data_IF_915328444896
#
_entry.id   IF_915328444896
#
_cell.length_a   1.000
_cell.length_b   1.000
_cell.length_c   1.000
_cell.angle_alpha   90.00
_cell.angle_beta   90.00
_cell.angle_gamma   90.00
#
_symmetry.space_group_name_H-M   'P 1'
#
loop_
_entity.id
_entity.type
_entity.pdbx_description
1 polymer ?
#
# COMPACT_ATOMS: atom_id res chain seq x y z
N UNK A 1 -12.00 -6.16 12.80
CA UNK A 1 -13.07 -6.64 11.12
C UNK A 1 -11.23 -6.48 10.73
N UNK A 2 -11.42 -7.95 10.22
CA UNK A 2 -10.42 -8.21 9.84
C UNK A 2 -10.14 -7.94 7.90
N UNK A 3 -8.91 -7.49 7.26
CA UNK A 3 -8.72 -7.03 6.20
C UNK A 3 -9.88 -7.99 5.47
N UNK A 4 -9.50 -9.24 5.41
CA UNK A 4 -11.16 -9.80 4.43
C UNK A 4 -11.97 -9.69 4.46
N UNK A 5 -12.93 -8.91 5.97
CA UNK A 5 -14.13 -9.26 5.83
C UNK A 5 -14.33 -7.40 5.40
N UNK A 6 -13.48 -6.53 5.27
CA UNK A 6 -13.59 -5.39 4.61
C UNK A 6 -13.69 -5.38 3.19
N UNK A 7 -12.49 -6.35 2.17
CA UNK A 7 -12.48 -6.35 1.23
C UNK A 7 -14.03 -7.39 0.41
N UNK A 8 -14.57 -8.49 1.60
CA UNK A 8 -15.68 -9.05 1.00
C UNK A 8 -16.62 -8.04 0.81
N UNK A 9 -16.75 -7.48 1.79
CA UNK A 9 -17.78 -6.48 1.66
C UNK A 9 -18.41 -5.65 0.46
N UNK A 10 -16.87 -4.84 0.07
CA UNK A 10 -16.98 -4.51 -1.24
C UNK A 10 -17.41 -5.40 -2.50
N UNK A 11 -16.97 -6.72 -2.64
CA UNK A 11 -17.10 -7.37 -3.18
C UNK A 11 -18.94 -7.90 -3.28
N UNK A 12 -19.02 -7.91 -2.36
CA UNK A 12 -20.92 -8.21 -1.98
C UNK A 12 -21.84 -6.95 -2.03
N UNK A 13 -21.21 -5.57 -2.07
CA UNK A 13 -21.76 -4.77 -1.91
C UNK A 13 -22.57 -4.16 -0.55
N UNK A 14 -21.67 -4.75 0.25
CA UNK A 14 -22.26 -4.45 1.64
C UNK A 14 -21.96 -3.48 2.21
N UNK A 15 -22.55 -2.11 2.75
CA UNK A 15 -22.37 -1.09 3.76
C UNK A 15 -21.53 -1.73 5.02
N UNK A 16 -20.07 -1.69 5.00
CA UNK A 16 -19.75 -1.85 6.42
C UNK A 16 -18.89 -0.68 6.33
N UNK A 17 -18.93 -0.55 8.04
CA UNK A 17 -18.08 1.14 8.64
C UNK A 17 -16.70 0.51 8.78
N UNK A 18 -15.73 1.32 8.45
CA UNK A 18 -14.27 0.59 8.81
C UNK A 18 -14.19 1.23 10.12
N UNK A 19 -14.00 0.47 11.48
CA UNK A 19 -13.39 0.51 12.35
C UNK A 19 -12.31 1.48 12.61
N UNK A 20 -12.08 2.13 13.91
CA UNK A 20 -11.31 3.47 13.99
C UNK A 20 -9.70 2.32 14.34
N UNK A 21 -9.71 0.80 14.40
CA UNK A 21 -8.89 0.31 14.70
C UNK A 21 -8.16 0.24 13.20
N UNK A 22 -8.48 0.81 12.29
CA UNK A 22 -7.76 1.08 11.16
C UNK A 22 -7.72 2.45 11.01
N UNK A 23 -8.01 3.29 11.63
CA UNK A 23 -7.19 4.25 11.37
C UNK A 23 -5.99 5.24 12.19
N UNK A 24 -5.36 6.17 11.96
CA UNK A 24 -4.69 7.10 12.44
C UNK A 24 -5.12 8.56 12.30
N UNK A 25 -4.73 8.83 13.65
CA UNK A 25 -5.88 9.85 13.95
C UNK A 25 -7.03 10.10 13.14
N UNK A 26 -7.39 11.15 12.60
CA UNK A 26 -8.48 11.27 12.06
C UNK A 26 -9.06 10.74 10.65
N UNK A 27 -8.04 9.81 9.75
CA UNK A 27 -8.35 9.33 8.56
C UNK A 27 -8.14 8.20 8.69
N UNK A 28 -8.48 7.00 8.17
CA UNK A 28 -8.50 5.77 8.16
C UNK A 28 -7.10 5.53 7.22
N UNK A 29 -6.29 4.84 7.46
CA UNK A 29 -4.87 4.58 6.73
C UNK A 29 -4.83 4.35 5.84
N UNK A 30 -3.89 5.08 4.84
CA UNK A 30 -3.63 4.79 3.43
C UNK A 30 -3.71 3.80 2.82
N UNK A 31 -3.08 2.54 3.05
CA UNK A 31 -2.63 1.39 2.63
C UNK A 31 -4.53 0.87 2.71
N UNK A 32 -5.13 0.96 3.75
CA UNK A 32 -6.79 0.43 3.74
C UNK A 32 -7.39 0.84 2.62
N UNK A 33 -7.57 2.37 2.95
CA UNK A 33 -7.95 3.81 1.91
C UNK A 33 -8.10 3.05 0.16
N UNK A 34 -6.20 3.02 -0.25
CA UNK A 34 -5.67 2.06 -1.57
C UNK A 34 -6.54 1.17 -1.57
N UNK A 35 -6.25 -0.11 -0.84
CA UNK A 35 -6.67 -1.44 -1.08
C UNK A 35 -8.64 -2.01 -1.05
N UNK A 36 -8.86 -1.18 -0.72
CA UNK A 36 -10.68 -0.57 -0.92
C UNK A 36 -10.79 -0.16 -1.98
N UNK A 37 -9.86 1.02 -2.82
CA UNK A 37 -9.80 1.36 -4.30
C UNK A 37 -9.24 -0.02 -5.41
N UNK A 38 -8.77 -0.22 -4.90
CA UNK A 38 -7.78 -1.71 -5.28
C UNK A 38 -8.66 -2.67 -5.79
N UNK A 39 -9.92 -3.32 -4.41
CA UNK A 39 -10.73 -3.97 -4.29
C UNK A 39 -11.83 -3.98 -5.44
N UNK A 40 -12.66 -2.45 -5.44
CA UNK A 40 -13.30 -1.96 -6.46
C UNK A 40 -13.06 -1.72 -7.70
N UNK A 41 -11.97 -1.67 -7.92
CA UNK A 41 -11.61 -1.34 -9.20
C UNK A 41 -11.18 -3.16 -10.03
N UNK A 42 -11.12 -4.07 -9.19
CA UNK A 42 -11.07 -5.36 -9.88
C UNK A 42 -12.30 -6.28 -10.19
N UNK A 43 -13.34 -5.70 -9.28
CA UNK A 43 -14.56 -6.04 -9.85
C UNK A 43 -15.05 -5.97 -11.12
N UNK A 44 -15.36 -7.01 -12.02
CA UNK A 44 -15.94 -7.29 -13.10
C UNK A 44 -14.74 -7.06 -14.15
N UNK A 45 -13.14 -7.54 -13.93
CA UNK A 45 -12.58 -7.60 -14.49
C UNK A 45 -12.26 -8.80 -14.65
N UNK A 46 -12.05 -9.05 -16.51
CA UNK A 46 -11.63 -10.41 -16.42
C UNK A 46 -10.16 -11.05 -15.77
N UNK A 47 -10.66 -12.36 -15.49
CA UNK A 47 -9.83 -13.12 -14.16
C UNK A 47 -8.45 -13.42 -14.83
N UNK A 48 -8.25 -13.53 -16.23
CA UNK A 48 -6.97 -13.57 -16.73
C UNK A 48 -6.14 -12.68 -17.14
N UNK A 49 -6.58 -11.18 -16.40
CA UNK A 49 -6.03 -9.83 -16.67
C UNK A 49 -5.18 -9.20 -15.56
N UNK A 50 -4.35 -8.66 -15.35
CA UNK A 50 -3.30 -8.81 -14.09
C UNK A 50 -3.33 -7.21 -14.39
N UNK A 51 -3.09 -6.77 -12.89
CA UNK A 51 -3.12 -5.32 -12.35
C UNK A 51 -1.49 -4.95 -12.54
N UNK A 52 -1.17 -4.09 -13.52
CA UNK A 52 -0.47 -3.63 -13.75
C UNK A 52 0.60 -2.03 -13.83
N UNK A 53 -0.47 -1.13 -13.27
CA UNK A 53 -0.45 0.27 -12.21
C UNK A 53 -1.40 -0.38 -11.71
N UNK A 54 -1.20 0.85 -10.52
CA UNK A 54 -2.31 1.34 -9.49
C UNK A 54 -1.70 2.88 -9.01
N UNK A 55 -2.63 4.00 -9.35
CA UNK A 55 -2.23 5.14 -8.94
C UNK A 55 -3.23 5.18 -7.48
N UNK A 56 -3.07 6.36 -6.80
CA UNK A 56 -3.89 6.48 -5.83
C UNK A 56 -3.25 7.94 -5.73
N UNK A 57 -4.60 9.12 -5.39
CA UNK A 57 -4.40 10.44 -5.44
C UNK A 57 -5.48 10.42 -3.31
N UNK A 58 -4.99 10.82 -2.68
CA UNK A 58 -5.48 11.09 -1.14
C UNK A 58 -6.22 12.73 -1.33
N UNK A 59 -7.30 12.74 -0.96
CA UNK A 59 -7.75 14.11 -1.62
C UNK A 59 -8.02 14.90 -0.24
N UNK A 60 -9.08 14.20 0.81
CA UNK A 60 -9.15 14.60 1.98
C UNK A 60 -9.64 12.84 2.99
N UNK A 61 -9.39 13.54 4.44
CA UNK A 61 -9.12 12.36 5.37
C UNK A 61 -10.64 11.13 5.01
N UNK A 62 -10.19 9.81 4.86
CA UNK A 62 -11.46 8.73 5.04
C UNK A 62 -12.01 8.81 6.30
N UNK A 63 -12.96 9.42 6.84
CA UNK A 63 -13.23 8.98 8.04
C UNK A 63 -13.44 7.52 8.91
N UNK A 64 -13.44 7.05 9.80
CA UNK A 64 -13.93 6.19 10.27
C UNK A 64 -15.12 6.21 11.10
N UNK A 65 -15.87 4.75 11.16
CA UNK A 65 -17.30 5.09 11.65
C UNK A 65 -18.63 5.52 11.06
N UNK A 66 -17.77 6.22 9.75
CA UNK A 66 -19.20 6.67 9.04
C UNK A 66 -19.04 5.75 7.35
N UNK A 67 -20.67 6.16 6.98
CA UNK A 67 -20.80 5.75 5.65
C UNK A 67 -19.71 6.35 4.50
N UNK A 68 -19.67 5.43 3.35
CA UNK A 68 -18.93 6.20 2.48
C UNK A 68 -19.15 5.11 0.89
N UNK A 69 -19.47 5.90 -0.34
CA UNK A 69 -19.93 5.04 -1.32
C UNK A 69 -19.03 5.13 -2.21
N UNK A 70 -18.55 4.33 -3.35
CA UNK A 70 -17.24 3.79 -4.07
C UNK A 70 -17.84 3.64 -5.41
N UNK A 71 -17.57 4.76 -6.04
CA UNK A 71 -18.15 5.21 -7.45
C UNK A 71 -16.83 4.63 -8.67
N UNK A 72 -16.98 3.76 -9.48
CA UNK A 72 -16.22 3.10 -10.36
C UNK A 72 -16.69 3.35 -11.60
N UNK A 73 -15.97 3.28 -12.37
CA UNK A 73 -15.88 4.07 -14.12
C UNK A 73 -15.00 3.37 -14.60
N UNK A 74 -14.98 2.37 -15.54
CA UNK A 74 -14.63 1.65 -16.91
C UNK A 74 -14.50 3.11 -17.91
N UNK A 75 -13.13 3.59 -18.05
CA UNK A 75 -12.38 4.39 -18.66
C UNK A 75 -12.04 3.93 -20.39
N UNK A 76 -11.49 2.15 -19.87
CA UNK A 76 -11.19 1.65 -21.21
C UNK A 76 -11.65 -0.02 -21.37
N UNK A 77 -11.69 -0.40 -22.50
CA UNK A 77 -12.24 -2.12 -22.28
C UNK A 77 -11.79 -3.08 -23.35
N UNK A 78 -10.26 -2.81 -23.46
CA UNK A 78 -10.00 -3.16 -24.64
C UNK A 78 -9.25 -4.51 -24.92
N UNK A 79 -8.72 -4.90 -26.31
CA UNK A 79 -8.31 -6.28 -26.15
C UNK A 79 -7.69 -6.79 -25.42
N UNK A 80 -6.71 -5.53 -25.01
CA UNK A 80 -5.25 -6.33 -24.67
C UNK A 80 -5.70 -5.07 -22.87
N UNK A 81 -5.67 -4.42 -22.69
CA UNK A 81 -5.77 -3.32 -21.81
C UNK A 81 -7.30 -2.97 -21.13
N UNK A 82 -7.53 -2.93 -20.16
CA UNK A 82 -8.78 -2.75 -19.49
C UNK A 82 -8.31 -1.63 -18.12
N UNK A 83 -9.12 -0.29 -18.21
CA UNK A 83 -8.79 0.68 -17.36
C UNK A 83 -9.96 1.23 -16.48
N UNK A 84 -9.59 1.06 -15.33
CA UNK A 84 -10.62 1.67 -14.26
C UNK A 84 -10.21 2.74 -13.25
N UNK A 85 -11.42 3.66 -13.52
CA UNK A 85 -11.23 4.76 -12.63
C UNK A 85 -12.25 4.47 -11.62
N UNK A 86 -11.38 4.91 -10.25
CA UNK A 86 -12.41 4.86 -8.83
C UNK A 86 -12.62 6.09 -7.86
N UNK A 87 -13.38 6.32 -7.29
CA UNK A 87 -13.41 7.37 -6.17
C UNK A 87 -14.28 6.67 -5.15
N UNK A 88 -13.71 7.12 -4.03
CA UNK A 88 -14.33 7.25 -2.34
C UNK A 88 -14.95 8.65 -2.12
N UNK A 89 -16.03 8.35 -1.89
CA UNK A 89 -17.39 9.64 -1.53
C UNK A 89 -17.67 9.41 0.13
N UNK A 90 -17.52 10.64 0.39
CA UNK A 90 -18.42 10.82 2.03
C UNK A 90 -18.22 12.01 2.34
N UNK A 91 -20.03 11.87 3.18
CA UNK A 91 -20.68 13.25 3.11
C UNK A 91 -20.67 14.10 1.71
N UNK A 92 -20.92 13.23 0.59
CA UNK A 92 -20.58 14.19 -0.69
C UNK A 92 -19.36 14.59 -0.99
N UNK A 93 -18.49 14.66 -0.63
CA UNK A 93 -16.91 14.69 -0.79
C UNK A 93 -16.33 13.92 -1.14
N UNK A 94 -15.73 13.86 -2.29
CA UNK A 94 -14.54 13.31 -2.74
C UNK A 94 -13.29 12.91 -1.21
N UNK A 95 -12.93 11.81 -1.21
CA UNK A 95 -11.90 11.28 -0.30
C UNK A 95 -10.68 10.81 -0.47
N UNK A 96 -10.65 9.82 -1.50
CA UNK A 96 -9.55 9.70 -1.85
C UNK A 96 -10.23 9.21 -4.13
N UNK A 97 -9.06 8.85 -4.67
CA UNK A 97 -9.04 8.63 -5.91
C UNK A 97 -8.12 8.11 -6.13
N UNK A 98 -8.76 6.95 -7.52
CA UNK A 98 -7.27 6.00 -8.21
C UNK A 98 -7.88 6.04 -9.33
N UNK A 99 -6.64 5.15 -10.09
CA UNK A 99 -6.70 4.49 -11.52
C UNK A 99 -5.95 3.14 -11.46
N UNK A 100 -6.84 2.23 -12.21
CA UNK A 100 -6.20 0.75 -12.29
C UNK A 100 -6.11 0.30 -13.66
N UNK A 101 -4.68 0.20 -13.82
CA UNK A 101 -5.11 -0.59 -15.59
C UNK A 101 -4.61 -2.37 -15.28
N UNK A 102 -5.58 -3.07 -16.50
CA UNK A 102 -5.36 -4.40 -16.26
C UNK A 102 -5.12 -4.82 -17.41
N UNK A 103 -3.92 -5.71 -17.49
CA UNK A 103 -3.40 -5.82 -18.48
C UNK A 103 -3.37 -7.85 -18.65
N UNK A 104 -3.62 -8.14 -19.89
CA UNK A 104 -3.91 -9.59 -20.77
C UNK A 104 -2.33 -9.68 -20.76
N UNK A 105 -2.14 -10.94 -20.27
CA UNK A 105 -0.87 -11.37 -20.33
C UNK A 105 -0.26 -11.66 -21.88
N UNK A 106 0.56 -10.90 -22.43
CA UNK A 106 0.63 -11.30 -23.81
C UNK A 106 1.78 -12.57 -24.38
N UNK A 107 2.17 -13.51 -25.10
CA UNK A 107 3.04 -14.03 -25.21
C UNK A 107 4.32 -12.80 -25.70
N UNK A 108 5.38 -13.15 -25.06
CA UNK A 108 6.61 -12.58 -25.57
C UNK A 108 8.19 -13.39 -24.98
N UNK A 109 9.27 -13.37 -26.23
CA UNK A 109 10.14 -13.58 -26.58
C UNK A 109 11.44 -12.90 -25.18
N UNK A 110 10.45 -11.77 -24.95
CA UNK A 110 11.59 -10.86 -24.63
C UNK A 110 11.26 -10.91 -22.82
N UNK A 111 12.54 -10.91 -21.85
CA UNK A 111 12.33 -11.62 -20.47
C UNK A 111 13.24 -9.95 -20.34
N UNK A 112 12.88 -9.14 -18.83
CA UNK A 112 13.71 -8.33 -18.20
C UNK A 112 13.80 -9.01 -16.69
N UNK A 113 14.77 -9.17 -16.33
CA UNK A 113 14.78 -9.83 -14.74
C UNK A 113 16.27 -8.96 -14.42
N UNK A 114 15.94 -7.81 -13.66
CA UNK A 114 17.18 -7.02 -13.25
C UNK A 114 16.79 -6.77 -11.49
N UNK A 115 16.20 -7.41 -10.76
CA UNK A 115 16.03 -7.40 -9.60
C UNK A 115 17.14 -8.40 -8.74
N UNK A 116 17.44 -7.32 -8.00
CA UNK A 116 18.17 -8.14 -6.44
C UNK A 116 17.34 -8.00 -5.16
N UNK A 117 16.87 -8.73 -4.83
CA UNK A 117 16.46 -8.52 -2.85
C UNK A 117 17.58 -8.14 -2.43
N UNK A 118 17.98 -6.71 -1.73
CA UNK A 118 18.59 -6.46 -0.83
C UNK A 118 18.75 -7.60 0.04
N UNK A 119 19.96 -7.82 0.61
CA UNK A 119 20.71 -8.14 1.80
C UNK A 119 20.08 -7.55 3.30
N UNK A 120 19.04 -7.92 3.76
CA UNK A 120 18.45 -7.56 4.78
C UNK A 120 18.68 -8.60 5.95
N UNK A 121 19.15 -8.13 7.66
CA UNK A 121 18.66 -8.68 8.39
C UNK A 121 17.06 -9.38 8.45
N UNK A 122 17.02 -10.92 8.62
CA UNK A 122 15.76 -12.00 9.06
C UNK A 122 15.10 -10.62 9.96
N UNK A 123 13.50 -11.40 9.69
CA UNK A 123 12.49 -10.52 11.18
C UNK A 123 12.97 -10.53 11.99
N UNK A 124 13.88 -12.01 12.98
CA UNK A 124 14.19 -12.62 14.01
C UNK A 124 15.28 -11.62 14.63
N UNK A 125 15.92 -11.06 13.82
CA UNK A 125 17.11 -10.29 13.82
C UNK A 125 17.38 -9.22 13.50
N UNK A 126 15.92 -8.50 13.48
CA UNK A 126 15.45 -6.39 13.05
C UNK A 126 14.64 -5.91 14.18
N UNK A 127 14.43 -4.95 13.87
CA UNK A 127 13.62 -3.95 14.89
C UNK A 127 12.56 -4.56 14.81
N UNK A 128 11.74 -4.93 15.27
CA UNK A 128 9.80 -4.94 15.66
C UNK A 128 9.54 -3.71 15.75
N UNK A 129 8.39 -3.12 14.69
CA UNK A 129 7.88 -2.19 14.75
C UNK A 129 5.95 -2.52 15.67
N UNK A 130 6.72 -1.99 17.33
CA UNK A 130 5.90 -2.75 17.96
C UNK A 130 5.78 -1.15 19.04
N UNK A 131 4.54 -1.15 19.90
CA UNK A 131 5.04 -0.40 21.13
C UNK A 131 3.24 0.51 20.89
N UNK A 132 3.00 1.53 22.36
CA UNK A 132 1.73 1.91 22.35
C UNK A 132 1.60 3.45 21.30
N UNK A 133 2.79 3.49 20.91
CA UNK A 133 2.92 5.00 20.37
C UNK A 133 2.97 5.18 19.04
N UNK A 134 2.34 3.87 18.28
CA UNK A 134 1.99 3.38 17.02
C UNK A 134 0.81 3.53 16.66
N UNK A 135 0.41 4.42 15.14
CA UNK A 135 -1.08 4.37 15.20
C UNK A 135 -1.70 2.78 15.12
N UNK A 136 -2.87 3.20 15.75
CA UNK A 136 -3.91 2.06 15.89
C UNK A 136 -3.62 0.50 14.89
N UNK A 137 -3.54 0.96 13.34
CA UNK A 137 -3.51 0.08 12.12
C UNK A 137 -2.32 -0.94 12.24
N UNK A 138 -1.59 -0.48 13.02
CA UNK A 138 -0.38 -1.31 12.96
C UNK A 138 -0.79 -2.18 14.28
N UNK A 139 -1.81 -2.41 14.88
CA UNK A 139 -1.85 -3.93 15.62
C UNK A 139 -3.06 -5.13 14.56
N UNK A 140 -2.89 -4.64 13.41
CA UNK A 140 -3.17 -5.97 12.33
C UNK A 140 -1.69 -6.35 11.40
N UNK A 141 -0.46 -5.85 11.57
CA UNK A 141 0.66 -5.86 11.15
C UNK A 141 1.77 -6.64 11.73
N UNK A 142 2.43 -7.24 11.38
CA UNK A 142 3.91 -7.84 11.71
C UNK A 142 4.61 -7.37 10.77
N UNK A 143 5.66 -6.08 11.36
CA UNK A 143 6.53 -5.43 10.73
C UNK A 143 8.03 -5.41 11.26
N UNK A 144 8.78 -5.69 10.81
CA UNK A 144 10.31 -5.67 11.33
C UNK A 144 11.19 -4.48 10.46
N UNK A 145 11.60 -3.93 11.01
CA UNK A 145 12.74 -3.09 10.14
C UNK A 145 14.08 -3.19 10.37
N UNK A 146 14.45 -3.56 9.13
CA UNK A 146 15.71 -4.48 8.52
C UNK A 146 16.88 -3.46 8.39
N UNK A 147 16.74 -1.70 7.90
CA UNK A 147 17.34 -0.93 7.56
C UNK A 147 18.10 -0.70 8.25
N UNK A 148 19.02 0.66 8.42
CA UNK A 148 19.63 1.60 9.27
C UNK A 148 19.11 2.47 10.01
N UNK A 149 17.98 3.17 9.28
CA UNK A 149 17.15 3.95 9.33
C UNK A 149 16.22 4.44 10.36
N UNK A 150 16.48 5.39 11.56
CA UNK A 150 15.33 5.26 12.86
C UNK A 150 14.46 6.41 12.69
N UNK A 151 13.18 6.07 12.77
CA UNK A 151 12.51 6.69 12.25
C UNK A 151 12.38 8.08 13.69
N UNK A 152 12.00 9.12 13.05
CA UNK A 152 12.29 10.46 13.88
C UNK A 152 13.35 11.05 14.55
N UNK A 153 14.52 10.62 14.09
CA UNK A 153 15.80 10.21 15.11
C UNK A 153 16.73 11.45 14.97
N UNK A 154 16.37 12.23 13.84
CA UNK A 154 17.04 12.87 12.85
C UNK A 154 18.52 12.73 12.43
N UNK A 155 18.67 11.84 12.06
CA UNK A 155 19.91 11.01 10.84
C UNK A 155 19.43 10.86 9.72
N UNK A 156 20.67 11.57 8.86
CA UNK A 156 20.61 11.84 7.19
C UNK A 156 20.48 10.29 6.67
N UNK A 157 20.05 9.22 7.21
CA UNK A 157 19.60 8.12 6.18
C UNK A 157 18.34 8.01 5.79
N UNK A 158 18.68 8.30 4.26
CA UNK A 158 17.50 8.16 2.94
C UNK A 158 17.27 6.84 2.93
N UNK A 159 16.73 5.94 4.11
CA UNK A 159 15.81 4.71 3.22
C UNK A 159 15.52 4.26 4.65
N UNK A 160 14.11 3.24 4.29
CA UNK A 160 13.62 2.27 5.21
C UNK A 160 13.14 1.14 4.61
N UNK A 161 13.09 0.35 5.36
CA UNK A 161 13.17 -1.11 5.08
C UNK A 161 13.13 -2.27 5.89
N UNK A 162 12.32 -3.62 5.18
CA UNK A 162 12.51 -4.92 6.11
C UNK A 162 11.21 -5.39 5.66
N UNK A 163 10.94 -6.01 6.65
CA UNK A 163 9.63 -7.45 6.64
C UNK A 163 8.28 -7.07 7.05
N UNK A 164 7.55 -7.31 5.91
CA UNK A 164 5.78 -7.06 6.72
C UNK A 164 5.04 -8.44 6.55
N UNK A 165 4.08 -8.35 7.53
CA UNK A 165 2.85 -9.33 6.78
C UNK A 165 1.79 -8.86 7.92
N UNK A 166 0.47 -9.68 7.77
CA UNK A 166 -0.28 -9.45 8.46
C UNK A 166 -0.01 -10.64 9.88
N UNK A 167 -0.69 -9.90 10.88
CA UNK A 167 -0.45 -10.63 12.25
C UNK A 167 -1.45 -11.43 12.29
N UNK A 168 -2.83 -11.49 11.53
CA UNK A 168 -3.29 -12.24 11.29
C UNK A 168 -3.46 -12.65 9.88
N UNK A 169 -3.68 -13.84 9.02
CA UNK A 169 -3.57 -14.16 7.70
C UNK A 169 -4.76 -14.05 7.34
N UNK A 170 -4.99 -13.81 6.47
CA UNK A 170 -6.08 -13.26 5.32
C UNK A 170 -5.95 -14.64 4.61
N UNK A 171 -7.29 -15.14 3.87
CA UNK A 171 -7.71 -16.64 3.33
C UNK A 171 -6.83 -16.65 2.33
N UNK A 172 -6.25 -15.18 1.56
CA UNK A 172 -5.58 -15.51 0.38
C UNK A 172 -5.18 -13.88 0.17
N UNK A 173 -3.79 -14.02 -0.40
CA UNK A 173 -3.22 -12.48 -0.50
C UNK A 173 -3.84 -12.50 -2.03
N UNK A 174 -4.54 -11.18 -2.35
CA UNK A 174 -4.74 -10.52 -3.65
C UNK A 174 -4.16 -9.16 -3.91
N UNK A 175 -4.03 -8.35 -4.82
CA UNK A 175 -3.43 -7.46 -5.25
C UNK A 175 -3.91 -5.93 -4.12
N UNK A 176 -5.02 -6.07 -3.49
CA UNK A 176 -5.90 -5.20 -3.14
C UNK A 176 -4.93 -5.67 -1.49
N UNK A 177 -4.69 -7.22 -1.26
CA UNK A 177 -4.02 -7.41 0.26
C UNK A 177 -2.15 -6.41 -0.23
N UNK A 178 -1.90 -6.86 -0.61
CA UNK A 178 -0.39 -6.29 -1.24
C UNK A 178 -0.68 -5.15 -0.96
N UNK A 179 -1.53 -4.31 -1.50
CA UNK A 179 -1.33 -2.81 -1.98
C UNK A 179 -1.77 -2.21 -0.22
N UNK A 180 -2.00 -2.95 0.55
CA UNK A 180 -2.50 -2.47 2.02
C UNK A 180 -1.46 -2.83 2.74
N UNK A 181 -0.79 -3.79 2.86
CA UNK A 181 0.79 -4.25 3.72
C UNK A 181 1.64 -3.23 3.66
N UNK A 182 1.97 -2.88 1.67
CA UNK A 182 3.25 -2.11 1.50
C UNK A 182 3.03 -0.79 1.98
N UNK A 183 1.85 -0.09 2.45
CA UNK A 183 1.56 1.36 2.91
C UNK A 183 1.92 0.87 4.51
N UNK A 184 2.23 -0.11 5.17
CA UNK A 184 2.36 -0.01 6.70
C UNK A 184 2.87 0.21 7.10
N UNK A 185 3.96 1.53 6.85
CA UNK A 185 5.76 1.92 6.91
C UNK A 185 5.29 3.33 7.66
N UNK A 186 6.37 3.65 8.64
CA UNK A 186 6.70 4.70 8.84
C UNK A 186 7.17 5.42 7.42
N UNK A 187 6.88 6.72 7.24
CA UNK A 187 7.42 7.50 6.44
C UNK A 187 9.03 7.28 5.68
N UNK A 188 9.43 7.10 4.68
CA UNK A 188 10.89 6.71 4.19
C UNK A 188 11.98 7.87 4.67
N UNK A 189 11.29 8.96 4.67
CA UNK A 189 12.07 10.13 4.38
C UNK A 189 12.10 10.66 6.38
N UNK A 190 11.29 9.85 7.09
CA UNK A 190 11.16 9.71 8.70
C UNK A 190 12.43 9.67 9.70
N UNK A 191 13.34 9.04 9.14
CA UNK A 191 14.65 9.35 9.69
C UNK A 191 15.59 10.50 9.69
N UNK A 192 14.88 11.44 8.79
CA UNK A 192 15.40 12.73 8.47
C UNK A 192 15.15 13.84 9.92
N UNK A 193 13.38 13.54 10.07
CA UNK A 193 13.31 14.28 11.10
C UNK A 193 13.50 14.11 12.60
N UNK A 194 13.35 15.21 13.28
CA UNK A 194 13.44 15.23 14.42
C UNK A 194 12.54 15.19 15.36
N UNK A 195 11.90 13.80 16.15
CA UNK A 195 10.29 13.42 16.51
C UNK A 195 9.16 13.24 15.07
N UNK A 196 8.29 13.45 16.29
CA UNK A 196 7.22 13.28 15.07
C UNK A 196 6.75 14.73 15.51
N UNK A 197 6.50 14.27 13.06
CA UNK A 197 5.71 15.38 12.22
C UNK A 197 4.72 14.82 11.66
N UNK A 198 3.62 15.58 11.77
CA UNK A 198 2.31 15.05 11.17
C UNK A 198 2.49 15.15 9.52
N UNK A 199 1.93 14.40 8.73
CA UNK A 199 2.56 13.72 7.52
C UNK A 199 1.25 13.47 6.73
N UNK A 200 0.90 13.33 5.55
CA UNK A 200 0.04 13.11 4.52
C UNK A 200 0.66 12.61 2.83
N UNK A 201 -0.39 11.40 2.58
CA UNK A 201 0.59 11.42 1.34
C UNK A 201 -0.48 11.66 0.19
N UNK A 202 0.42 12.80 -0.57
CA UNK A 202 -0.80 13.34 -1.85
C UNK A 202 -0.88 11.94 -2.69
N UNK A 203 -0.07 11.78 -3.22
CA UNK A 203 -0.30 10.53 -4.44
C UNK A 203 0.46 9.24 -4.24
N UNK A 204 0.40 8.45 -4.71
CA UNK A 204 1.20 6.65 -4.50
C UNK A 204 0.58 6.02 -6.12
N UNK A 205 1.89 5.57 -6.69
CA UNK A 205 1.78 5.05 -7.98
C UNK A 205 2.58 3.42 -7.68
N UNK A 206 2.04 2.50 -8.07
CA UNK A 206 2.69 1.24 -7.77
C UNK A 206 2.38 0.27 -9.05
N UNK A 207 3.37 -0.34 -9.54
CA UNK A 207 3.70 -1.12 -10.70
C UNK A 207 3.64 -2.16 -10.41
N UNK A 208 3.45 -3.43 -10.98
CA UNK A 208 3.14 -4.64 -10.26
C UNK A 208 3.92 -5.53 -11.25
N UNK A 209 4.74 -5.55 -11.01
CA UNK A 209 5.86 -6.90 -11.87
C UNK A 209 5.48 -8.99 -11.59
N UNK A 210 4.89 -8.91 -10.71
CA UNK A 210 4.24 -10.31 -10.52
C UNK A 210 3.04 -10.15 -9.83
N UNK A 211 2.40 -11.18 -9.93
CA UNK A 211 1.04 -11.79 -9.42
C UNK A 211 1.18 -11.40 -7.55
N UNK A 212 0.56 -10.86 -6.81
CA UNK A 212 0.44 -11.28 -5.45
C UNK A 212 -0.18 -13.03 -5.51
N UNK A 213 -0.99 -13.67 -5.87
CA UNK A 213 -1.87 -15.34 -5.92
C UNK A 213 -1.18 -16.46 -5.52
N UNK A 214 0.44 -15.90 -5.91
CA UNK A 214 1.08 -17.36 -5.39
C UNK A 214 1.73 -16.83 -4.05
N UNK A 215 1.46 -15.85 -3.45
CA UNK A 215 2.50 -15.66 -2.24
C UNK A 215 1.02 -16.67 -1.00
N UNK A 216 2.05 -17.04 0.26
CA UNK A 216 1.87 -17.54 1.37
C UNK A 216 1.04 -16.27 2.11
N UNK A 217 0.02 -16.57 2.61
CA UNK A 217 -0.65 -15.09 3.75
C UNK A 217 0.06 -15.17 5.23
N UNK A 218 0.88 -16.31 5.45
CA UNK A 218 1.88 -16.18 6.36
C UNK A 218 3.45 -15.83 6.24
N UNK A 219 3.80 -14.96 4.98
CA UNK A 219 5.40 -14.81 4.40
C UNK A 219 5.25 -13.91 4.65
N UNK A 220 6.47 -13.14 5.08
CA UNK A 220 6.96 -11.97 4.93
C UNK A 220 6.93 -11.55 3.62
N UNK A 221 6.92 -9.92 3.33
CA UNK A 221 6.89 -9.31 2.01
C UNK A 221 8.35 -8.41 2.67
N UNK A 222 9.36 -8.53 2.08
CA UNK A 222 10.52 -7.60 1.65
C UNK A 222 9.88 -6.07 1.28
N UNK A 223 10.40 -5.49 1.66
CA UNK A 223 10.48 -3.85 1.16
C UNK A 223 11.39 -3.32 1.69
N UNK A 224 11.69 -2.14 0.47
CA UNK A 224 13.13 -1.22 0.72
C UNK A 224 12.66 -0.36 -0.15
N UNK A 225 12.58 1.18 0.93
CA UNK A 225 12.29 2.60 -0.06
C UNK A 225 13.29 3.14 0.33
N UNK A 226 13.69 3.92 -0.49
CA UNK A 226 14.48 5.43 -0.88
C UNK A 226 14.14 6.73 -1.06
N UNK A 227 14.56 7.80 -0.13
CA UNK A 227 14.33 8.82 -0.30
C UNK A 227 14.52 9.08 -1.84
N UNK A 228 14.07 9.95 -2.45
CA UNK A 228 14.58 10.61 -3.56
C UNK A 228 14.79 12.43 -3.54
N UNK A 229 13.77 12.93 -2.91
CA UNK A 229 14.18 14.19 -2.32
C UNK A 229 13.01 14.62 -0.93
N UNK A 230 13.60 15.77 -0.50
CA UNK A 230 12.67 16.09 0.10
C UNK A 230 13.36 17.77 0.23
N UNK A 231 12.36 18.83 0.29
CA UNK A 231 12.18 20.24 0.42
C UNK A 231 11.01 20.46 0.35
N UNK A 232 10.93 21.79 1.17
CA UNK A 232 9.49 23.20 1.21
C UNK A 232 8.19 21.92 1.44
N UNK A 233 8.52 21.08 2.56
CA UNK A 233 7.35 20.18 3.27
C UNK A 233 7.17 19.22 2.02
N UNK A 234 7.68 18.96 1.04
CA UNK A 234 7.43 17.48 0.67
C UNK A 234 8.44 16.56 0.75
N UNK A 235 8.36 15.44 0.59
CA UNK A 235 9.24 14.53 0.13
C UNK A 235 8.86 13.54 -0.64
N UNK A 236 9.99 12.99 -1.50
CA UNK A 236 9.03 11.82 -2.48
C UNK A 236 10.02 10.67 -2.15
N UNK A 237 9.53 9.48 -2.03
CA UNK A 237 10.36 8.36 -2.12
C UNK A 237 9.96 7.27 -3.35
N UNK A 238 11.24 6.31 -3.50
CA UNK A 238 10.99 4.94 -4.45
C UNK A 238 10.86 3.17 -3.14
N UNK A 239 10.04 3.00 -3.42
CA UNK A 239 10.01 1.60 -2.83
C UNK A 239 10.50 0.47 -3.95
N UNK A 240 10.80 -0.88 -3.50
CA UNK A 240 10.72 -2.17 -3.99
C UNK A 240 10.26 -3.70 -3.48
N UNK A 241 9.36 -3.87 -4.00
CA UNK A 241 8.72 -4.73 -2.86
C UNK A 241 8.83 -6.56 -3.61
N UNK A 242 9.15 -7.17 -3.16
CA UNK A 242 9.41 -8.63 -3.55
C UNK A 242 8.91 -10.07 -2.22
N UNK A 243 8.43 -10.92 -2.52
CA UNK A 243 7.83 -11.82 -2.17
C UNK A 243 8.98 -12.95 -1.21
N UNK A 244 8.72 -13.70 -0.29
CA UNK A 244 9.92 -14.43 0.10
C UNK A 244 10.60 -15.72 -0.90
N UNK A 245 10.50 -15.72 -1.69
CA UNK A 245 11.13 -16.54 -2.99
C UNK A 245 12.09 -15.54 -3.59
N UNK A 246 11.83 -14.07 -3.02
CA UNK A 246 12.91 -13.37 -3.74
C UNK A 246 12.53 -12.52 -4.91
N UNK A 247 11.28 -12.35 -5.38
CA UNK A 247 10.70 -12.19 -6.71
C UNK A 247 10.13 -10.67 -6.63
N UNK A 248 10.54 -10.12 -7.47
CA UNK A 248 10.00 -8.37 -7.54
C UNK A 248 8.14 -8.80 -7.46
N UNK A 249 7.76 -8.16 -6.94
CA UNK A 249 5.81 -8.02 -7.15
C UNK A 249 5.76 -6.94 -7.53
N UNK A 250 6.60 -5.81 -6.94
CA UNK A 250 6.03 -4.27 -7.14
C UNK A 250 7.12 -3.52 -7.15
N UNK A 251 6.73 -2.02 -7.73
CA UNK A 251 7.70 -1.06 -7.14
C UNK A 251 6.70 0.18 -7.55
N UNK A 252 7.33 1.04 -6.28
CA UNK A 252 6.29 2.19 -6.04
C UNK A 252 6.78 3.45 -5.76
N UNK A 253 6.12 4.76 -6.12
CA UNK A 253 6.70 6.05 -5.93
C UNK A 253 5.76 6.81 -5.30
N UNK A 254 5.91 7.68 -3.77
CA UNK A 254 5.10 7.86 -3.17
C UNK A 254 5.58 9.52 -2.59
N UNK A 255 4.58 10.86 -2.44
CA UNK A 255 4.82 11.62 -2.77
C UNK A 255 4.09 12.41 -1.27
N UNK A 256 4.68 12.77 -0.09
CA UNK A 256 3.96 12.85 0.96
C UNK A 256 4.36 14.70 1.61
N UNK A 257 3.28 15.42 2.18
CA UNK A 257 3.44 16.10 2.40
C UNK A 257 3.93 16.25 4.10
N UNK A 258 5.04 17.08 4.42
CA UNK A 258 5.35 17.46 5.79
C UNK A 258 5.27 18.43 6.36
N UNK A 259 4.38 18.58 7.60
CA UNK A 259 3.75 19.63 8.53
C UNK A 259 4.90 20.30 9.50
N UNK A 260 4.70 21.38 9.43
CA UNK A 260 6.18 22.04 10.26
C UNK A 260 5.74 22.39 11.63
#
# INVERSE_FOLDING_TARGET
MHIDEILNSIHSGENVLIPESWAQGRTTFGGLTAAILCQATSLDVDPSRRLRNFEVGFVRPLEALKPYEISVETLANGKTVTIKSARIIQEGKVRATARADYVLPLESDVKIDTFTAPNLKQPEASVALEGDHLPNFFNYFDGHVATAGIPFSGEEVPELGGWVKFKEAPQAISDAHLVCMIDAWPPTASPHYIGFKPLSTISWSIHFANSASRLSPEDYLGYHAKVNFGEQGISSSNAEIWGADGQLLATSVQTNIIYG
#
